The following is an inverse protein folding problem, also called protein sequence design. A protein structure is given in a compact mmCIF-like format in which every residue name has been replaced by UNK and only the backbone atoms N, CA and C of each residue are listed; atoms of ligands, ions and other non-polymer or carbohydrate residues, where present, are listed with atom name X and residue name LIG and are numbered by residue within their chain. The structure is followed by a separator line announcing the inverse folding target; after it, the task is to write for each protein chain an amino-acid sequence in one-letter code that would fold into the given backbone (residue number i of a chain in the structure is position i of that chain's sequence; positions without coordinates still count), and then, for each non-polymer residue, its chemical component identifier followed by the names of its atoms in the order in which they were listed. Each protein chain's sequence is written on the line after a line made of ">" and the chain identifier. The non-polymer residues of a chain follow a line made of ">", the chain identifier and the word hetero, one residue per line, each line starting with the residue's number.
data_IF_902831909378
#
_entry.id   IF_902831909378
#
_cell.length_a   1.000
_cell.length_b   1.000
_cell.length_c   1.000
_cell.angle_alpha   90.00
_cell.angle_beta   90.00
_cell.angle_gamma   90.00
#
_symmetry.space_group_name_H-M   'P 1'
#
loop_
_entity.id
_entity.type
_entity.pdbx_description
1 polymer ?
#
# COMPACT_ATOMS: atom_id res chain seq x y z
N UNK A 1 -10.53 -13.35 -18.64
CA UNK A 1 -9.01 -13.27 -18.42
C UNK A 1 -9.09 -14.20 -17.05
N UNK A 2 -7.92 -15.37 -16.91
CA UNK A 2 -7.76 -16.32 -15.97
C UNK A 2 -6.35 -15.70 -15.66
N UNK A 3 -6.44 -15.29 -14.45
CA UNK A 3 -4.59 -15.20 -13.28
C UNK A 3 -4.26 -16.53 -14.04
N UNK A 4 -2.55 -15.46 -14.16
CA UNK A 4 -1.56 -17.08 -14.74
C UNK A 4 -0.69 -16.98 -13.77
N UNK A 5 -0.42 -16.17 -12.90
CA UNK A 5 0.57 -15.45 -12.17
C UNK A 5 0.26 -14.30 -11.01
N UNK A 6 1.20 -14.63 -9.93
CA UNK A 6 1.18 -13.36 -8.85
C UNK A 6 2.21 -13.85 -8.22
N UNK A 7 3.14 -12.20 -8.73
CA UNK A 7 4.36 -12.25 -8.67
C UNK A 7 5.00 -11.24 -7.09
N UNK A 8 5.13 -11.82 -6.12
CA UNK A 8 5.65 -10.82 -5.22
C UNK A 8 7.03 -10.67 -5.07
N UNK A 9 7.25 -9.04 -5.21
CA UNK A 9 8.91 -8.62 -5.36
C UNK A 9 9.38 -7.74 -4.37
N UNK A 10 10.18 -8.38 -3.32
CA UNK A 10 10.84 -7.40 -1.82
C UNK A 10 11.94 -6.80 -2.95
N UNK A 11 11.93 -5.04 -2.80
CA UNK A 11 12.47 -3.89 -3.03
C UNK A 11 12.99 -3.12 -1.73
N UNK A 12 14.04 -3.19 -1.38
CA UNK A 12 14.69 -2.38 -0.49
C UNK A 12 16.05 -1.60 -0.53
N UNK A 13 15.99 -0.12 0.11
CA UNK A 13 17.55 0.23 0.13
C UNK A 13 18.57 -0.38 0.14
N UNK A 14 19.81 -0.20 -0.28
CA UNK A 14 20.86 -0.18 0.31
C UNK A 14 20.87 -0.90 2.03
N UNK A 15 20.53 0.35 2.42
CA UNK A 15 20.49 0.75 3.81
C UNK A 15 19.12 0.87 4.60
N UNK A 16 18.88 -0.29 5.49
CA UNK A 16 17.74 0.57 5.97
C UNK A 16 17.95 1.09 8.00
N UNK A 17 17.80 2.12 7.71
CA UNK A 17 17.72 2.52 9.40
C UNK A 17 16.59 2.50 10.48
N UNK A 18 17.05 3.29 11.29
CA UNK A 18 16.07 3.50 12.80
C UNK A 18 15.28 3.82 12.40
N UNK A 19 15.30 5.20 11.15
CA UNK A 19 13.78 5.92 11.09
C UNK A 19 13.04 5.47 10.72
N UNK A 20 11.44 5.63 11.30
CA UNK A 20 10.29 5.25 11.44
C UNK A 20 9.72 5.94 9.72
N UNK A 21 10.68 5.70 8.96
CA UNK A 21 9.91 5.57 7.08
C UNK A 21 10.02 4.34 6.82
N UNK A 22 8.82 4.18 6.32
CA UNK A 22 8.29 3.34 5.54
C UNK A 22 8.94 3.08 4.19
N UNK A 23 9.46 4.10 3.67
CA UNK A 23 9.69 4.02 2.11
C UNK A 23 11.03 3.20 2.30
N UNK A 24 11.79 2.96 2.74
CA UNK A 24 13.41 2.52 3.54
C UNK A 24 13.14 1.08 2.26
N UNK A 25 11.59 0.32 2.48
CA UNK A 25 11.74 -0.81 1.13
C UNK A 25 10.01 -0.96 0.95
N UNK A 26 9.74 -2.58 0.51
CA UNK A 26 8.61 -2.49 0.00
C UNK A 26 8.07 -3.95 -1.00
N UNK A 27 7.06 -4.16 -0.97
CA UNK A 27 6.41 -5.13 -1.53
C UNK A 27 5.39 -4.82 -2.53
N UNK A 28 6.30 -5.21 -3.99
CA UNK A 28 5.37 -5.01 -4.55
C UNK A 28 4.74 -6.20 -5.43
N UNK A 29 3.70 -6.17 -6.01
CA UNK A 29 2.78 -7.73 -6.40
C UNK A 29 1.98 -7.50 -7.74
N UNK A 30 2.96 -8.28 -8.51
CA UNK A 30 2.37 -8.39 -10.12
C UNK A 30 1.49 -9.37 -10.07
N UNK A 31 0.17 -8.97 -10.93
CA UNK A 31 -1.21 -10.15 -11.38
C UNK A 31 -0.46 -10.29 -12.76
N UNK A 32 -0.35 -11.50 -13.44
CA UNK A 32 -0.72 -11.80 -15.00
C UNK A 32 -2.25 -12.09 -15.18
N UNK A 33 -2.47 -12.18 -16.22
CA UNK A 33 -3.62 -12.61 -17.25
C UNK A 33 -3.09 -13.40 -18.37
N UNK A 34 -3.85 -14.42 -18.62
CA UNK A 34 -4.08 -15.21 -19.79
C UNK A 34 -4.12 -14.19 -21.25
N UNK A 35 -4.98 -13.32 -21.22
CA UNK A 35 -4.78 -12.22 -22.29
C UNK A 35 -3.25 -11.15 -22.22
N UNK A 36 -2.68 -11.09 -21.71
CA UNK A 36 -1.10 -10.81 -21.12
C UNK A 36 -1.40 -9.30 -20.80
N UNK A 37 -2.42 -8.61 -19.52
CA UNK A 37 -2.29 -8.06 -19.07
C UNK A 37 -2.04 -8.25 -17.96
N UNK A 38 -1.09 -6.88 -17.32
CA UNK A 38 -0.63 -7.17 -16.35
C UNK A 38 -0.92 -5.63 -15.00
N UNK A 39 -1.46 -6.45 -13.90
CA UNK A 39 -1.99 -5.03 -12.68
C UNK A 39 -0.72 -5.14 -11.87
N UNK A 40 -0.99 -4.08 -11.45
CA UNK A 40 0.45 -3.92 -10.18
C UNK A 40 -0.22 -3.30 -8.71
N UNK A 41 0.14 -3.82 -7.70
CA UNK A 41 -0.09 -3.36 -6.23
C UNK A 41 0.67 -3.21 -5.83
N UNK A 42 1.07 -2.59 -4.30
CA UNK A 42 1.85 -2.73 -3.25
C UNK A 42 1.39 -2.94 -2.02
N UNK A 43 1.66 -3.58 -0.95
CA UNK A 43 1.80 -3.98 0.24
C UNK A 43 2.39 -2.75 1.22
N UNK A 44 1.79 -1.96 1.97
CA UNK A 44 2.89 -1.16 3.27
C UNK A 44 2.50 -1.57 4.23
N UNK A 45 3.42 -3.19 4.37
CA UNK A 45 3.90 -3.79 5.78
C UNK A 45 4.93 -4.81 5.44
N UNK A 46 5.50 -5.38 6.93
CA UNK A 46 7.14 -6.02 6.31
C UNK A 46 6.83 -6.73 5.34
N UNK A 47 7.68 -6.78 4.17
CA UNK A 47 7.68 -7.37 2.82
C UNK A 47 8.25 -9.07 2.96
N UNK A 48 9.56 -9.49 4.09
CA UNK A 48 9.43 -10.67 3.88
C UNK A 48 8.40 -11.84 4.81
N UNK A 49 7.75 -10.89 5.57
CA UNK A 49 6.45 -11.43 6.04
C UNK A 49 5.23 -11.84 5.41
N UNK A 50 4.85 -10.51 4.98
CA UNK A 50 3.75 -10.52 3.95
C UNK A 50 4.40 -11.74 2.72
N UNK A 51 5.46 -11.03 2.10
CA UNK A 51 5.58 -12.60 1.00
C UNK A 51 5.62 -14.38 1.32
N UNK A 52 6.16 -14.65 2.23
CA UNK A 52 5.53 -15.74 3.04
C UNK A 52 4.32 -15.91 3.26
N UNK A 53 3.24 -15.23 3.00
CA UNK A 53 1.75 -15.53 2.55
C UNK A 53 1.59 -15.27 1.48
N UNK A 54 2.13 -15.52 0.26
CA UNK A 54 2.16 -15.43 -0.58
C UNK A 54 2.50 -17.22 -0.94
N UNK A 55 3.22 -17.64 -0.71
CA UNK A 55 3.85 -18.87 -0.71
C UNK A 55 3.98 -19.87 0.21
N UNK A 56 3.73 -19.66 1.84
CA UNK A 56 3.74 -20.84 2.33
C UNK A 56 2.92 -22.09 2.09
N UNK A 57 3.24 -23.38 2.64
CA UNK A 57 2.49 -24.62 2.65
C UNK A 57 1.15 -24.31 2.95
N UNK A 58 0.01 -24.90 2.96
CA UNK A 58 -1.18 -25.23 3.29
C UNK A 58 -0.80 -25.90 4.55
N UNK A 59 -1.49 -25.14 5.71
CA UNK A 59 -1.58 -25.45 7.20
C UNK A 59 -2.97 -26.38 7.36
N UNK A 60 -4.00 -25.79 7.00
CA UNK A 60 -5.60 -26.72 6.92
C UNK A 60 -6.23 -25.73 6.21
N UNK A 61 -7.47 -26.11 6.08
CA UNK A 61 -8.67 -25.21 5.23
C UNK A 61 -8.86 -23.50 5.13
N UNK A 62 -8.68 -23.12 6.57
CA UNK A 62 -8.00 -21.84 6.59
C UNK A 62 -6.49 -20.91 6.72
N UNK A 63 -5.49 -21.60 6.10
CA UNK A 63 -4.76 -21.21 5.92
C UNK A 63 -3.67 -21.82 4.46
N UNK A 64 -4.42 -21.08 4.44
CA UNK A 64 -4.02 -21.36 2.21
C UNK A 64 -3.45 -19.83 2.06
N UNK A 65 -2.55 -19.88 0.80
CA UNK A 65 -1.53 -19.04 0.84
C UNK A 65 -2.16 -18.08 -0.62
N UNK A 66 -2.09 -16.89 -0.67
CA UNK A 66 -3.01 -16.11 -1.87
C UNK A 66 -2.42 -16.68 -3.43
N UNK A 67 -1.20 -17.20 -3.48
CA UNK A 67 -1.36 -18.22 -4.85
C UNK A 67 -1.89 -19.01 -5.21
N UNK A 68 -2.30 -19.87 -4.61
CA UNK A 68 -3.30 -20.54 -4.49
C UNK A 68 -4.57 -20.83 -4.59
N UNK A 69 -4.86 -19.32 -3.65
CA UNK A 69 -6.15 -18.90 -3.91
C UNK A 69 -6.34 -18.14 -5.27
N UNK A 70 -5.28 -17.72 -5.68
CA UNK A 70 -5.71 -16.46 -7.03
C UNK A 70 -5.20 -16.82 -8.26
N UNK A 71 -4.26 -18.27 -8.28
CA UNK A 71 -3.75 -18.84 -9.64
C UNK A 71 -4.66 -19.72 -10.29
N UNK A 72 -5.44 -19.00 -11.29
CA UNK A 72 -6.52 -19.97 -12.40
C UNK A 72 -8.12 -19.26 -12.22
N UNK A 73 -8.14 -18.49 -11.53
CA UNK A 73 -9.12 -17.82 -10.85
C UNK A 73 -9.50 -16.91 -12.24
N UNK A 74 -11.00 -16.87 -12.61
CA UNK A 74 -11.27 -16.12 -13.28
C UNK A 74 -11.23 -14.14 -12.72
N UNK A 75 -11.42 -13.26 -13.75
CA UNK A 75 -11.16 -12.22 -13.35
C UNK A 75 -11.81 -10.92 -14.90
N UNK A 76 -13.27 -10.75 -14.92
CA UNK A 76 -13.84 -10.02 -15.73
C UNK A 76 -14.33 -8.69 -15.79
N UNK A 77 -14.75 -8.29 -14.47
CA UNK A 77 -15.28 -7.40 -13.91
C UNK A 77 -15.32 -6.40 -12.20
N UNK A 78 -15.54 -5.71 -11.71
CA UNK A 78 -14.96 -5.05 -10.58
C UNK A 78 -16.16 -6.27 -9.78
N UNK A 79 -16.75 -7.22 -10.11
CA UNK A 79 -17.31 -7.95 -9.11
C UNK A 79 -16.47 -9.13 -8.50
N UNK A 80 -15.88 -9.48 -9.71
CA UNK A 80 -14.88 -10.38 -9.58
C UNK A 80 -13.44 -10.03 -8.26
N UNK A 81 -13.33 -8.81 -8.23
CA UNK A 81 -12.49 -8.50 -7.33
C UNK A 81 -12.74 -8.51 -5.88
N UNK A 82 -14.28 -8.64 -5.46
CA UNK A 82 -14.60 -8.58 -4.10
C UNK A 82 -14.92 -10.14 -4.23
N UNK A 83 -15.17 -10.90 -5.35
CA UNK A 83 -15.42 -12.68 -5.05
C UNK A 83 -14.13 -12.95 -4.59
N UNK A 84 -13.03 -12.82 -5.68
CA UNK A 84 -11.51 -13.22 -5.33
C UNK A 84 -11.01 -12.72 -3.84
N UNK A 85 -11.20 -11.49 -2.97
CA UNK A 85 -10.93 -10.96 -1.46
C UNK A 85 -11.50 -11.56 -0.86
N UNK A 86 -12.69 -11.75 -0.85
CA UNK A 86 -13.68 -13.04 0.22
C UNK A 86 -12.93 -14.02 -0.21
N UNK A 87 -12.70 -14.87 -1.11
CA UNK A 87 -11.98 -16.15 -1.51
C UNK A 87 -10.89 -16.35 -0.27
N UNK A 88 -10.30 -15.34 -0.66
CA UNK A 88 -8.47 -15.37 -0.34
C UNK A 88 -8.37 -14.89 1.18
N UNK A 89 -9.36 -13.65 2.04
CA UNK A 89 -9.44 -13.51 3.32
C UNK A 89 -9.92 -14.77 3.71
N UNK A 90 -11.46 -15.52 3.43
CA UNK A 90 -11.76 -16.83 3.81
C UNK A 90 -10.74 -17.83 3.96
N UNK A 91 -9.87 -17.79 2.84
CA UNK A 91 -8.94 -19.27 2.65
C UNK A 91 -7.48 -18.95 3.51
N UNK A 92 -7.19 -17.72 4.04
CA UNK A 92 -6.03 -17.38 4.97
C UNK A 92 -6.61 -16.87 6.42
N UNK A 93 -8.26 -16.96 6.60
CA UNK A 93 -8.66 -16.72 7.97
C UNK A 93 -7.61 -16.38 8.93
N UNK A 94 -6.85 -17.51 9.23
CA UNK A 94 -6.32 -17.93 10.27
C UNK A 94 -4.73 -17.58 10.06
N UNK A 95 -4.36 -16.81 9.00
CA UNK A 95 -3.06 -16.42 8.60
C UNK A 95 -3.09 -14.35 9.32
N UNK A 96 -2.26 -14.26 10.34
CA UNK A 96 -2.51 -12.84 10.81
C UNK A 96 -2.36 -12.07 10.06
N UNK A 97 -0.89 -12.65 9.09
CA UNK A 97 -0.69 -11.09 7.75
C UNK A 97 -1.19 -11.41 6.83
N UNK A 98 -2.53 -11.90 6.51
CA UNK A 98 -3.18 -11.95 5.21
C UNK A 98 -3.86 -10.71 5.04
N UNK A 99 -4.36 -9.89 5.67
CA UNK A 99 -4.49 -8.60 4.94
C UNK A 99 -3.90 -7.18 4.69
N UNK A 100 -2.41 -7.12 5.53
CA UNK A 100 -1.04 -6.96 5.40
C UNK A 100 -1.09 -7.20 3.58
N UNK A 101 -0.65 -8.62 3.48
CA UNK A 101 -0.20 -9.29 2.44
C UNK A 101 -1.23 -9.04 1.08
N UNK A 102 -2.61 -9.51 1.15
CA UNK A 102 -3.37 -9.50 0.46
C UNK A 102 -3.65 -8.10 -0.10
N UNK A 103 -3.17 -6.80 0.45
CA UNK A 103 -3.63 -5.67 -0.24
C UNK A 103 -2.91 -4.69 -1.07
N UNK A 104 -1.90 -5.33 -1.54
CA UNK A 104 -0.80 -5.59 -2.55
C UNK A 104 -1.48 -6.27 -3.82
N UNK A 105 -2.04 -7.27 -3.47
CA UNK A 105 -2.60 -8.50 -4.54
C UNK A 105 -3.94 -7.28 -5.12
N UNK A 106 -5.07 -7.32 -4.13
CA UNK A 106 -6.47 -6.60 -4.36
C UNK A 106 -6.20 -5.45 -5.00
N UNK A 107 -5.04 -4.07 -4.62
CA UNK A 107 -4.66 -3.18 -5.46
C UNK A 107 -4.10 -3.75 -7.25
N UNK A 108 -3.24 -5.00 -7.08
CA UNK A 108 -3.08 -5.18 -8.85
C UNK A 108 -4.22 -5.93 -9.70
N UNK A 109 -5.42 -6.36 -9.12
CA UNK A 109 -6.52 -6.94 -9.52
C UNK A 109 -7.25 -5.80 -10.21
N UNK A 110 -7.52 -4.82 -9.02
CA UNK A 110 -7.97 -3.62 -9.57
C UNK A 110 -7.20 -2.64 -10.91
N UNK A 111 -5.66 -2.62 -10.87
CA UNK A 111 -4.90 -2.21 -12.28
C UNK A 111 -5.30 -3.21 -13.06
N UNK A 112 -5.44 -4.39 -13.11
CA UNK A 112 -6.00 -5.32 -14.15
C UNK A 112 -7.44 -5.18 -14.71
N UNK A 113 -8.35 -4.53 -13.75
CA UNK A 113 -9.69 -4.74 -14.42
C UNK A 113 -9.52 -2.92 -14.90
N UNK A 114 -9.11 -2.20 -14.02
CA UNK A 114 -8.94 -0.64 -14.52
C UNK A 114 -8.13 -1.13 -16.16
N UNK A 115 -7.59 -1.38 -16.42
CA UNK A 115 -6.50 -1.33 -17.39
C UNK A 115 -7.68 -1.84 -18.75
N UNK A 116 -8.54 -3.28 -18.04
CA UNK A 116 -9.36 -4.19 -18.98
C UNK A 116 -10.77 -3.19 -19.72
N UNK A 117 -10.95 -2.41 -18.53
CA UNK A 117 -12.24 -1.61 -18.85
C UNK A 117 -11.47 -0.32 -19.38
N UNK A 118 -10.62 0.01 -19.45
CA UNK A 118 -9.64 1.19 -20.04
C UNK A 118 -10.34 2.49 -19.06
N UNK A 119 -10.68 2.21 -17.75
CA UNK A 119 -11.03 3.24 -16.86
C UNK A 119 -10.16 3.58 -15.77
N UNK A 120 -9.83 4.33 -15.47
CA UNK A 120 -9.32 5.25 -13.80
C UNK A 120 -10.36 3.95 -12.95
N UNK A 121 -9.12 3.57 -11.59
CA UNK A 121 -9.76 2.89 -10.68
C UNK A 121 -10.79 3.57 -9.81
N UNK A 122 -10.91 5.01 -9.72
CA UNK A 122 -11.64 5.37 -8.38
C UNK A 122 -13.14 5.39 -9.63
N UNK A 123 -13.24 5.28 -10.37
CA UNK A 123 -14.55 5.19 -11.48
C UNK A 123 -15.38 4.01 -10.68
N UNK A 124 -14.15 3.32 -11.40
CA UNK A 124 -14.92 1.86 -11.43
C UNK A 124 -15.87 2.09 -9.74
N UNK A 125 -14.66 2.03 -8.15
CA UNK A 125 -15.13 2.04 -7.40
C UNK A 125 -16.41 2.86 -7.18
N UNK A 126 -16.44 3.88 -7.30
CA UNK A 126 -17.68 5.22 -7.25
C UNK A 126 -18.99 4.60 -7.85
N UNK A 127 -18.66 3.82 -9.28
CA UNK A 127 -19.53 3.12 -10.02
C UNK A 127 -20.29 1.99 -9.06
N UNK A 128 -19.61 1.21 -8.30
CA UNK A 128 -19.62 0.19 -7.75
C UNK A 128 -20.79 0.43 -6.17
N UNK A 129 -19.81 1.62 -5.17
CA UNK A 129 -20.83 2.21 -4.50
C UNK A 129 -21.42 3.64 -4.71
N UNK A 130 -22.53 3.13 -6.03
CA UNK A 130 -23.10 4.36 -6.54
C UNK A 130 -22.92 5.86 -5.86
N UNK A 131 -21.92 5.92 -5.93
CA UNK A 131 -21.18 7.53 -5.72
C UNK A 131 -20.45 8.06 -6.50
N UNK A 132 -20.30 9.59 -6.34
CA UNK A 132 -20.22 10.51 -7.29
C UNK A 132 -18.70 10.22 -7.99
N UNK A 133 -18.61 10.10 -9.30
CA UNK A 133 -17.21 9.93 -9.78
C UNK A 133 -16.38 11.00 -10.66
N UNK A 134 -17.37 12.18 -9.64
CA UNK A 134 -16.48 14.00 -9.80
C UNK A 134 -15.02 13.63 -9.75
N UNK A 135 -14.13 13.49 -9.77
CA UNK A 135 -12.77 14.23 -9.31
C UNK A 135 -12.53 15.56 -8.75
N UNK A 136 -12.06 16.20 -7.50
CA UNK A 136 -12.39 17.08 -7.11
C UNK A 136 -10.82 17.28 -7.05
N UNK A 137 -10.46 18.71 -7.34
CA UNK A 137 -8.90 19.13 -7.28
C UNK A 137 -8.31 19.26 -5.20
N UNK A 138 -7.80 18.08 -5.69
CA UNK A 138 -7.10 17.94 -4.39
C UNK A 138 -5.77 18.59 -3.45
N UNK A 139 -5.61 20.06 -2.67
CA UNK A 139 -3.98 20.28 -2.17
C UNK A 139 -3.30 19.41 -1.48
N UNK A 140 -2.87 18.68 -1.88
CA UNK A 140 -1.80 17.72 -0.68
C UNK A 140 -1.08 18.86 0.40
N UNK A 141 -1.00 17.93 1.54
CA UNK A 141 0.15 18.45 2.74
C UNK A 141 1.53 17.49 1.97
N UNK A 142 2.36 18.30 2.88
CA UNK A 142 3.95 17.40 3.11
C UNK A 142 4.21 16.80 4.43
N UNK A 143 3.98 15.36 4.11
CA UNK A 143 3.76 14.58 5.68
C UNK A 143 5.50 14.24 5.64
N UNK A 144 6.15 14.85 6.23
CA UNK A 144 7.72 14.66 6.65
C UNK A 144 7.85 13.89 8.23
N UNK A 145 9.17 14.13 8.30
CA UNK A 145 9.93 13.54 9.51
C UNK A 145 10.36 14.73 10.47
N UNK A 146 10.20 15.04 11.75
CA UNK A 146 10.84 16.29 12.27
C UNK A 146 12.25 15.60 12.33
N UNK A 147 13.29 17.10 12.43
CA UNK A 147 14.40 16.93 12.37
C UNK A 147 15.07 16.82 13.42
N UNK A 148 16.09 16.26 13.21
CA UNK A 148 16.83 16.20 15.20
C UNK A 148 16.90 17.12 15.89
N UNK A 149 17.07 18.03 15.51
CA UNK A 149 16.45 19.27 16.35
C UNK A 149 15.59 20.17 15.85
N UNK A 150 15.49 21.60 16.36
CA UNK A 150 14.26 22.59 16.09
C UNK A 150 15.21 23.20 14.71
N UNK A 151 16.24 23.75 14.74
CA UNK A 151 16.83 24.15 13.98
C UNK A 151 16.74 23.20 12.67
N UNK A 152 16.85 21.78 12.36
CA UNK A 152 16.89 20.59 11.37
C UNK A 152 15.15 21.01 11.10
N UNK A 153 13.98 21.16 12.15
CA UNK A 153 12.40 21.63 11.47
C UNK A 153 12.55 22.21 10.76
N UNK A 154 12.95 23.94 11.52
CA UNK A 154 12.91 24.44 10.68
C UNK A 154 13.47 25.06 9.36
N UNK A 155 14.42 24.50 9.02
CA UNK A 155 14.98 24.29 7.60
C UNK A 155 14.01 23.48 6.84
N UNK A 156 13.75 22.23 7.04
CA UNK A 156 12.90 21.53 6.40
C UNK A 156 11.49 22.01 6.19
N UNK A 157 10.95 22.97 6.81
CA UNK A 157 9.39 23.56 6.79
C UNK A 157 10.03 24.84 6.06
N UNK A 158 10.66 25.67 6.12
CA UNK A 158 11.42 26.41 5.20
C UNK A 158 11.47 26.32 3.97
N UNK A 159 12.17 25.03 3.41
CA UNK A 159 12.07 24.53 1.84
C UNK A 159 11.15 24.00 1.87
N UNK A 160 9.90 23.30 2.34
CA UNK A 160 8.57 22.83 1.63
C UNK A 160 7.88 24.08 1.78
N UNK A 161 7.73 25.20 2.27
CA UNK A 161 7.54 26.87 1.98
C UNK A 161 7.63 27.12 0.86
N UNK A 162 8.92 27.02 0.28
CA UNK A 162 9.94 27.54 -1.01
C UNK A 162 9.26 27.09 -2.09
N UNK A 163 9.25 25.58 -1.91
CA UNK A 163 8.34 24.20 -2.79
C UNK A 163 7.23 24.70 -2.94
N UNK A 164 6.12 25.24 -2.24
CA UNK A 164 5.11 26.00 -2.56
C UNK A 164 3.92 24.99 -1.63
N UNK A 165 4.48 24.38 -0.64
CA UNK A 165 3.44 23.67 0.19
C UNK A 165 2.80 24.89 1.01
N UNK A 166 1.64 24.32 1.01
CA UNK A 166 0.12 25.02 1.63
C UNK A 166 0.36 24.66 3.59
N UNK A 167 0.63 23.32 3.60
CA UNK A 167 0.08 22.50 4.72
C UNK A 167 1.10 21.62 4.77
N UNK A 168 1.57 21.26 6.27
CA UNK A 168 3.06 20.16 6.62
C UNK A 168 2.37 19.49 7.82
N UNK A 169 2.87 18.42 7.75
CA UNK A 169 2.63 17.43 9.05
C UNK A 169 3.87 16.98 9.14
N UNK A 170 4.29 17.31 10.44
CA UNK A 170 5.78 16.51 11.14
C UNK A 170 5.19 15.64 11.81
N UNK A 171 6.02 14.48 11.81
CA UNK A 171 5.67 12.82 12.62
C UNK A 171 7.47 12.72 12.91
N UNK A 172 7.07 11.64 14.01
CA UNK A 172 8.35 11.15 14.41
C UNK A 172 9.44 11.95 15.25
N UNK A 173 10.52 10.93 14.64
CA UNK A 173 11.74 11.75 15.06
C UNK A 173 11.37 11.77 16.14
N UNK A 174 12.45 13.24 17.11
CA UNK A 174 12.73 13.77 18.54
C UNK A 174 11.49 14.05 19.24
N UNK A 175 10.01 13.93 18.22
CA UNK A 175 8.83 14.34 19.14
C UNK A 175 8.94 13.33 19.94
N UNK A 176 8.21 13.81 21.49
CA UNK A 176 8.08 13.08 22.70
C UNK A 176 8.64 12.40 23.29
N UNK A 177 10.54 12.38 22.80
CA UNK A 177 11.26 11.58 23.13
C UNK A 177 12.24 12.04 24.49
N UNK A 178 11.84 13.75 24.07
CA UNK A 178 12.90 14.70 24.83
C UNK A 178 12.60 15.36 25.90
N UNK A 179 11.08 15.53 26.32
CA UNK A 179 10.23 16.47 27.38
C UNK A 179 9.67 17.25 26.48
N UNK A 180 8.79 17.77 27.12
CA UNK A 180 7.92 18.62 26.63
C UNK A 180 8.22 20.02 26.33
N UNK A 181 9.54 20.91 27.31
CA UNK A 181 10.23 21.70 26.45
C UNK A 181 11.09 21.50 25.04
N UNK A 182 11.78 20.40 24.53
CA UNK A 182 12.06 20.15 23.51
C UNK A 182 10.55 19.82 22.34
N UNK A 183 9.95 19.22 22.93
CA UNK A 183 8.22 19.08 21.96
C UNK A 183 7.93 20.42 21.69
N UNK A 184 7.66 21.19 22.44
CA UNK A 184 7.45 22.71 22.43
C UNK A 184 8.04 23.62 21.43
N UNK A 185 9.73 23.42 21.32
CA UNK A 185 10.81 24.05 20.30
C UNK A 185 10.76 23.38 19.28
N UNK A 186 10.06 22.18 18.60
CA UNK A 186 10.19 21.43 17.51
C UNK A 186 9.33 21.72 17.01
N UNK A 187 7.96 21.93 17.50
CA UNK A 187 6.89 22.89 16.23
C UNK A 187 6.63 24.42 16.66
N UNK A 188 7.37 25.22 17.48
CA UNK A 188 7.26 26.30 17.47
C UNK A 188 8.48 26.65 16.03
N UNK A 189 9.83 26.10 16.07
CA UNK A 189 10.79 26.67 15.03
C UNK A 189 10.08 26.46 13.34
#
# INVERSE_FOLDING_TARGET
>A
MKITAVDPFYLRMPDITTAADGTQDTLLVRIQTDTGLEGWGECDASPLVSLAVYCCPMSHGNIINIRTSLVGETIEDPDDVRRLSEKVLRNGLDIQQIQHAYSGAEIALWDVIGQKLNKPVYRLLAEMSETSSTAHPKLPYASVLFGDTPEATYRIATRLREQGYRAAKFGWGPMGKFGEENDIALVRA
#
